data_IF_751138737145
#
_entry.id   IF_751138737145
#
_cell.length_a   1.000
_cell.length_b   1.000
_cell.length_c   1.000
_cell.angle_alpha   90.00
_cell.angle_beta   90.00
_cell.angle_gamma   90.00
#
_symmetry.space_group_name_H-M   'P 1'
#
loop_
_entity.id
_entity.type
_entity.pdbx_description
1 polymer ?
#
# COMPACT_ATOMS: atom_id res chain seq x y z
N UNK A 1 -59.93 -27.24 -52.48
CA UNK A 1 -59.62 -27.96 -52.29
C UNK A 1 -58.02 -27.10 -52.32
N UNK A 2 -57.41 -27.10 -51.22
CA UNK A 2 -56.34 -26.54 -50.69
C UNK A 2 -54.73 -27.14 -51.46
N UNK A 3 -53.85 -26.11 -51.81
CA UNK A 3 -52.80 -25.89 -51.10
C UNK A 3 -52.10 -24.13 -51.46
N UNK A 4 -52.05 -24.02 -50.27
CA UNK A 4 -51.14 -22.65 -49.85
C UNK A 4 -49.84 -22.41 -51.22
N UNK A 5 -49.53 -21.56 -51.50
CA UNK A 5 -48.43 -20.63 -51.54
C UNK A 5 -47.05 -20.39 -50.37
N UNK A 6 -46.50 -21.35 -50.32
CA UNK A 6 -45.47 -20.78 -49.10
C UNK A 6 -44.31 -19.80 -49.60
N UNK A 7 -44.43 -19.04 -49.62
CA UNK A 7 -43.47 -17.92 -49.72
C UNK A 7 -42.57 -17.55 -48.64
N UNK A 8 -41.59 -18.40 -48.68
CA UNK A 8 -40.29 -18.39 -47.84
C UNK A 8 -39.74 -16.65 -47.73
N UNK A 9 -39.84 -16.25 -46.53
CA UNK A 9 -39.25 -14.80 -45.90
C UNK A 9 -38.10 -15.36 -45.85
N UNK A 10 -37.11 -15.05 -46.64
CA UNK A 10 -35.42 -15.01 -46.45
C UNK A 10 -34.99 -13.70 -45.20
N UNK A 11 -35.29 -14.43 -44.04
CA UNK A 11 -35.33 -13.40 -42.45
C UNK A 11 -33.46 -13.01 -42.96
N UNK A 12 -33.30 -12.00 -43.44
CA UNK A 12 -31.83 -11.35 -43.17
C UNK A 12 -31.71 -10.70 -41.64
N UNK A 13 -31.58 -12.28 -40.46
CA UNK A 13 -31.40 -11.96 -39.42
C UNK A 13 -30.45 -10.99 -38.99
N UNK A 14 -30.05 -9.55 -39.05
CA UNK A 14 -29.28 -8.68 -38.97
C UNK A 14 -28.73 -8.45 -37.27
N UNK A 15 -28.17 -9.17 -36.89
CA UNK A 15 -27.41 -9.61 -35.61
C UNK A 15 -26.73 -8.12 -35.04
N UNK A 16 -27.54 -7.49 -34.30
CA UNK A 16 -27.59 -6.36 -33.50
C UNK A 16 -26.47 -6.82 -32.64
N UNK A 17 -25.05 -6.87 -31.82
CA UNK A 17 -24.57 -7.07 -31.56
C UNK A 17 -24.78 -6.12 -30.07
N UNK A 18 -25.65 -6.20 -29.43
CA UNK A 18 -25.82 -6.25 -27.58
C UNK A 18 -24.28 -5.85 -26.81
N UNK A 19 -23.86 -4.71 -27.24
CA UNK A 19 -22.72 -4.27 -26.39
C UNK A 19 -23.16 -4.27 -25.03
N UNK A 20 -23.42 -5.12 -24.21
CA UNK A 20 -23.56 -4.92 -22.69
C UNK A 20 -22.59 -4.30 -22.22
N UNK A 21 -22.86 -2.82 -21.50
CA UNK A 21 -22.50 -2.52 -20.78
C UNK A 21 -22.02 -3.06 -19.63
N UNK A 22 -21.29 -3.76 -19.52
CA UNK A 22 -20.83 -4.66 -17.56
C UNK A 22 -20.84 -3.71 -16.77
N UNK A 23 -21.65 -2.89 -15.93
CA UNK A 23 -20.83 -2.00 -15.18
C UNK A 23 -20.60 -2.46 -14.15
N UNK A 24 -20.17 -3.80 -14.60
CA UNK A 24 -18.98 -4.40 -13.37
C UNK A 24 -18.67 -5.25 -14.03
N UNK A 25 -16.94 -5.42 -13.63
CA UNK A 25 -15.69 -6.32 -13.81
C UNK A 25 -16.09 -7.55 -13.61
N UNK A 26 -15.77 -8.50 -14.14
CA UNK A 26 -16.21 -9.58 -13.29
C UNK A 26 -14.98 -10.33 -12.37
N UNK A 27 -14.96 -11.49 -11.72
CA UNK A 27 -14.08 -12.61 -10.61
C UNK A 27 -13.03 -12.45 -11.57
N UNK A 28 -11.95 -11.75 -10.95
CA UNK A 28 -10.55 -12.15 -11.22
C UNK A 28 -10.44 -11.59 -12.79
N UNK A 29 -11.35 -10.40 -13.15
CA UNK A 29 -11.53 -9.55 -14.12
C UNK A 29 -10.82 -8.22 -14.13
N UNK A 30 -10.04 -7.33 -15.56
CA UNK A 30 -10.00 -5.84 -14.87
C UNK A 30 -10.94 -4.83 -14.62
N UNK A 31 -10.22 -4.27 -13.80
CA UNK A 31 -11.59 -3.30 -13.12
C UNK A 31 -10.60 -1.89 -12.55
N UNK A 32 -9.43 -1.80 -13.30
CA UNK A 32 -8.49 -0.60 -13.65
C UNK A 32 -7.26 -0.46 -14.02
N UNK A 33 -7.15 0.66 -13.91
CA UNK A 33 -5.59 0.78 -15.06
C UNK A 33 -5.30 2.14 -15.67
N UNK A 34 -4.55 2.92 -16.23
CA UNK A 34 -4.28 3.52 -17.16
C UNK A 34 -4.23 3.36 -18.50
N UNK A 35 -5.11 4.18 -18.99
CA UNK A 35 -5.95 3.75 -19.85
C UNK A 35 -7.15 2.65 -20.34
N UNK A 36 -7.45 2.31 -18.88
CA UNK A 36 -8.69 1.08 -18.94
C UNK A 36 -9.70 1.99 -18.96
N UNK A 37 -11.26 2.06 -20.07
CA UNK A 37 -12.09 2.38 -20.17
C UNK A 37 -13.50 1.55 -20.25
N UNK A 38 -13.08 0.61 -19.52
CA UNK A 38 -13.98 -0.62 -19.25
C UNK A 38 -14.71 -0.57 -17.67
N UNK A 39 -15.11 -1.44 -17.28
CA UNK A 39 -15.97 -1.34 -15.83
C UNK A 39 -14.78 -1.25 -14.63
N UNK A 40 -15.34 -0.34 -13.60
CA UNK A 40 -14.54 -0.23 -12.76
C UNK A 40 -14.69 -0.37 -11.36
N UNK A 41 -16.16 -1.28 -11.47
CA UNK A 41 -16.70 -1.50 -10.24
C UNK A 41 -16.62 -3.39 -10.40
N UNK A 42 -16.03 -3.67 -9.13
CA UNK A 42 -16.12 -5.75 -9.15
C UNK A 42 -17.71 -5.85 -9.27
N UNK A 43 -17.88 -7.17 -9.88
CA UNK A 43 -19.10 -8.18 -8.97
C UNK A 43 -18.99 -8.25 -7.57
N UNK A 44 -19.96 -8.24 -7.08
CA UNK A 44 -20.34 -8.82 -5.59
C UNK A 44 -19.82 -9.53 -5.17
N UNK A 45 -18.85 -9.39 -3.71
CA UNK A 45 -17.64 -10.54 -3.05
C UNK A 45 -16.51 -10.27 -3.87
N UNK A 46 -16.51 -9.33 -4.79
CA UNK A 46 -15.07 -9.13 -4.99
C UNK A 46 -14.84 -7.58 -5.26
N UNK A 47 -13.11 -7.65 -5.01
CA UNK A 47 -12.91 -5.57 -4.44
C UNK A 47 -11.41 -5.54 -5.62
N UNK A 48 -11.72 -4.57 -6.17
CA UNK A 48 -11.02 -4.28 -7.47
C UNK A 48 -9.33 -3.50 -6.74
N UNK A 49 -8.14 -4.79 -6.62
CA UNK A 49 -7.02 -4.36 -5.95
C UNK A 49 -6.48 -3.93 -7.51
N UNK A 50 -5.46 -2.87 -7.22
CA UNK A 50 -4.34 -2.53 -7.83
C UNK A 50 -3.13 -3.38 -8.13
N UNK A 51 -2.60 -3.98 -9.12
CA UNK A 51 -1.82 -4.78 -9.28
C UNK A 51 -0.22 -3.47 -10.26
N UNK A 52 -1.00 -2.87 -10.95
CA UNK A 52 0.37 -1.87 -11.57
C UNK A 52 -0.66 -0.85 -11.89
N UNK A 53 0.11 -0.20 -12.12
CA UNK A 53 -0.29 1.41 -13.07
C UNK A 53 -0.87 1.14 -14.39
N UNK A 54 -0.86 0.06 -14.67
CA UNK A 54 -2.13 -0.31 -16.22
C UNK A 54 -3.24 -1.32 -16.13
N UNK A 55 -2.83 -1.81 -14.73
CA UNK A 55 -3.83 -3.00 -14.43
C UNK A 55 -4.44 -3.00 -13.00
N UNK A 56 -5.66 -3.04 -12.98
CA UNK A 56 -6.42 -3.73 -11.07
C UNK A 56 -6.81 -4.82 -11.82
N UNK A 57 -7.32 -6.06 -10.25
CA UNK A 57 -7.63 -7.03 -10.82
C UNK A 57 -9.21 -7.02 -9.65
N UNK A 58 -10.15 -7.61 -10.35
CA UNK A 58 -11.11 -8.11 -9.07
C UNK A 58 -10.81 -9.13 -8.66
N UNK A 59 -10.22 -8.99 -7.05
CA UNK A 59 -9.97 -10.47 -6.38
C UNK A 59 -11.10 -10.68 -4.61
N UNK A 60 -11.68 -11.36 -4.06
CA UNK A 60 -12.43 -11.65 -3.45
C UNK A 60 -12.02 -11.30 -2.48
N UNK A 61 -12.57 -10.30 -1.77
CA UNK A 61 -12.53 -9.54 -0.37
C UNK A 61 -14.00 -9.89 0.28
N UNK A 62 -13.90 -9.91 1.49
CA UNK A 62 -15.02 -10.18 2.26
C UNK A 62 -15.59 -8.47 2.11
N UNK A 63 -17.46 -8.48 1.71
CA UNK A 63 -18.01 -7.56 1.90
C UNK A 63 -18.48 -6.46 2.30
N UNK A 64 -17.72 -5.55 2.11
CA UNK A 64 -18.74 -4.46 2.91
C UNK A 64 -19.30 -3.20 2.21
N UNK A 65 -20.55 -3.68 2.29
CA UNK A 65 -22.18 -2.51 1.59
C UNK A 65 -21.84 -1.70 1.50
N UNK A 66 -21.80 -0.65 0.01
CA UNK A 66 -21.83 0.40 -0.41
C UNK A 66 -23.13 1.47 -0.05
N UNK A 67 -22.54 2.59 1.09
CA UNK A 67 -23.50 3.62 1.25
C UNK A 67 -23.62 4.15 -0.07
N UNK A 68 -24.95 4.32 0.21
CA UNK A 68 -25.41 5.01 -0.78
C UNK A 68 -25.77 7.05 -0.44
N UNK A 69 -25.00 7.33 -1.41
CA UNK A 69 -24.86 9.24 -0.92
C UNK A 69 -25.90 9.66 -2.18
N UNK A 70 -26.88 10.18 -1.45
CA UNK A 70 -27.73 10.79 -1.95
C UNK A 70 -27.64 12.44 -2.07
N UNK A 71 -27.51 13.10 -3.82
CA UNK A 71 -27.21 14.46 -3.56
C UNK A 71 -28.08 15.49 -3.39
N UNK A 72 -28.14 15.96 -2.09
CA UNK A 72 -28.61 17.21 -2.21
C UNK A 72 -28.12 18.59 -2.43
N UNK A 73 -28.65 19.44 -2.96
CA UNK A 73 -28.72 20.52 -3.71
C UNK A 73 -28.00 21.97 -2.93
N UNK A 74 -26.88 22.15 -3.86
CA UNK A 74 -26.60 23.84 -4.02
C UNK A 74 -26.84 24.57 -2.56
N UNK A 75 -26.08 24.66 -2.00
CA UNK A 75 -25.68 26.15 -1.20
C UNK A 75 -24.37 26.88 -1.73
N UNK A 76 -24.40 27.93 -1.76
CA UNK A 76 -23.49 29.33 -2.30
C UNK A 76 -22.21 29.43 -2.26
N UNK A 77 -21.73 29.75 -3.32
CA UNK A 77 -20.27 29.63 -3.46
C UNK A 77 -19.75 29.93 -2.00
N UNK A 78 -19.05 28.84 -1.55
CA UNK A 78 -18.20 29.74 -0.48
C UNK A 78 -16.40 29.56 -1.34
N UNK A 79 -15.74 30.50 -1.50
CA UNK A 79 -14.59 30.84 -2.14
C UNK A 79 -13.54 30.52 -1.23
N UNK A 80 -13.21 29.42 -2.49
CA UNK A 80 -12.14 28.30 -1.95
C UNK A 80 -10.29 29.66 -1.78
N UNK A 81 -10.41 30.22 -0.76
CA UNK A 81 -9.49 30.41 0.09
C UNK A 81 -8.52 29.07 -0.50
N UNK A 82 -7.35 29.06 -1.53
CA UNK A 82 -6.71 28.06 -1.28
C UNK A 82 -5.76 28.00 0.16
N UNK A 83 -5.44 26.02 0.43
CA UNK A 83 -4.76 26.33 1.55
C UNK A 83 -3.32 26.72 1.12
N UNK A 84 -3.35 27.94 2.35
CA UNK A 84 -1.95 28.37 2.49
C UNK A 84 -1.33 28.67 3.93
N UNK A 85 -0.84 27.64 4.45
CA UNK A 85 0.64 27.24 3.74
C UNK A 85 0.88 25.56 4.50
N UNK A 86 2.14 25.49 4.40
CA UNK A 86 3.73 26.01 5.02
C UNK A 86 4.98 25.45 3.98
N UNK A 87 5.32 26.05 2.96
CA UNK A 87 6.92 25.79 2.76
C UNK A 87 7.01 24.70 1.89
N UNK A 88 6.80 24.52 1.03
CA UNK A 88 7.86 23.96 -0.40
C UNK A 88 9.06 24.18 -0.20
N UNK A 89 9.98 23.30 0.94
CA UNK A 89 10.98 22.46 0.97
C UNK A 89 11.10 22.02 -0.41
N UNK A 90 12.47 20.89 -0.39
CA UNK A 90 13.39 20.05 -1.57
C UNK A 90 12.03 18.81 -1.19
N UNK A 91 11.77 18.45 -2.15
CA UNK A 91 11.26 17.12 -1.60
C UNK A 91 12.23 16.37 -1.06
N UNK A 92 11.85 15.33 -0.09
CA UNK A 92 12.89 14.84 0.48
C UNK A 92 12.95 13.48 -0.20
N UNK A 93 15.11 13.54 -0.01
CA UNK A 93 15.66 12.75 -1.22
C UNK A 93 16.07 11.36 -0.25
N UNK A 94 16.17 10.51 -0.83
CA UNK A 94 17.24 8.79 0.17
C UNK A 94 16.04 7.77 -0.63
N UNK A 95 15.89 6.89 -0.24
CA UNK A 95 15.53 5.79 -0.44
C UNK A 95 14.32 4.89 0.56
N UNK A 96 13.45 4.77 0.08
CA UNK A 96 12.38 3.73 0.35
C UNK A 96 12.85 2.52 1.49
N UNK A 97 12.35 2.22 2.44
CA UNK A 97 12.27 0.78 3.06
C UNK A 97 11.31 -0.42 2.86
N UNK A 98 11.24 -1.29 2.35
CA UNK A 98 9.62 -1.89 2.12
C UNK A 98 9.89 -3.47 2.81
N UNK A 99 8.95 -4.09 2.90
CA UNK A 99 8.86 -5.42 3.53
C UNK A 99 8.90 -6.26 1.80
N UNK A 100 9.22 -7.33 1.66
CA UNK A 100 9.65 -8.27 0.57
C UNK A 100 8.78 -9.55 0.47
N UNK A 101 8.31 -9.95 1.68
CA UNK A 101 7.50 -10.87 1.77
C UNK A 101 6.34 -10.88 2.10
N UNK A 102 5.07 -11.68 2.06
CA UNK A 102 4.23 -11.67 2.65
C UNK A 102 4.08 -12.08 4.80
N UNK A 103 3.57 -10.87 5.06
CA UNK A 103 1.93 -10.28 4.93
C UNK A 103 2.24 -8.70 4.25
N UNK A 104 3.88 -8.53 5.04
CA UNK A 104 4.19 -7.04 4.43
C UNK A 104 4.14 -6.67 2.66
N UNK A 105 4.25 -7.66 2.19
CA UNK A 105 4.97 -7.53 0.68
C UNK A 105 3.95 -5.97 0.12
N UNK A 106 4.96 -5.03 -0.45
CA UNK A 106 5.23 -3.51 -0.69
C UNK A 106 4.74 -2.95 -0.04
N UNK A 107 4.78 -3.36 1.02
CA UNK A 107 4.24 -2.21 3.03
C UNK A 107 5.87 -1.56 3.02
N UNK A 108 5.80 -0.08 2.78
CA UNK A 108 7.01 0.74 3.22
C UNK A 108 6.69 1.19 4.57
N UNK A 109 8.48 1.42 4.78
CA UNK A 109 8.22 2.04 6.49
C UNK A 109 7.94 3.52 6.43
N UNK A 110 7.14 4.23 7.55
CA UNK A 110 6.68 5.30 7.66
C UNK A 110 6.56 5.60 9.39
N UNK A 111 6.96 6.98 9.46
CA UNK A 111 6.69 7.60 10.70
C UNK A 111 5.23 7.71 10.88
N UNK A 112 4.88 7.35 12.10
CA UNK A 112 3.24 7.26 12.59
C UNK A 112 3.25 8.25 13.93
N UNK A 113 3.71 9.08 14.10
CA UNK A 113 3.53 10.12 15.40
C UNK A 113 4.98 9.32 16.03
N UNK A 114 6.40 9.29 15.87
CA UNK A 114 7.36 8.63 16.24
C UNK A 114 7.37 7.18 16.19
N UNK A 115 6.01 6.58 16.14
CA UNK A 115 5.74 5.13 15.86
C UNK A 115 6.06 4.57 14.28
N UNK A 116 7.50 3.56 14.15
CA UNK A 116 7.83 3.23 12.79
C UNK A 116 6.71 1.98 12.59
N UNK A 117 5.91 2.26 11.36
CA UNK A 117 4.87 1.25 11.18
C UNK A 117 5.21 1.07 9.35
N UNK A 118 4.96 -0.51 8.93
CA UNK A 118 4.87 -0.83 7.47
C UNK A 118 3.48 0.04 6.64
N UNK A 119 3.26 0.75 5.60
CA UNK A 119 1.61 0.79 5.47
C UNK A 119 1.76 1.06 4.11
N UNK A 120 1.00 1.81 2.98
CA UNK A 120 0.97 1.91 1.79
C UNK A 120 1.89 3.25 1.19
N UNK A 121 2.34 3.23 -0.37
CA UNK A 121 3.36 3.41 -0.81
C UNK A 121 2.74 5.01 -0.10
N UNK A 122 2.10 5.97 -0.54
CA UNK A 122 1.26 7.12 -0.22
C UNK A 122 2.12 7.79 0.90
N UNK A 123 2.37 7.12 2.12
CA UNK A 123 2.79 7.35 3.36
C UNK A 123 4.25 7.25 3.53
N UNK A 124 5.35 6.07 2.48
CA UNK A 124 6.32 6.01 2.89
C UNK A 124 7.59 6.93 2.74
N UNK A 125 8.37 6.67 3.67
CA UNK A 125 9.29 7.86 3.91
C UNK A 125 11.16 7.49 3.00
N UNK A 126 11.22 8.35 3.18
CA UNK A 126 12.80 8.66 2.40
C UNK A 126 13.39 8.83 3.54
N UNK A 127 15.10 7.41 3.25
CA UNK A 127 15.70 7.68 4.22
C UNK A 127 16.78 7.84 4.08
N UNK A 128 17.93 7.84 4.61
CA UNK A 128 19.66 7.97 4.33
C UNK A 128 20.34 7.05 5.37
N UNK A 129 20.68 6.37 4.71
CA UNK A 129 21.56 5.32 5.22
C UNK A 129 22.79 5.35 5.41
N UNK A 130 23.63 5.47 6.49
CA UNK A 130 24.57 5.56 6.55
C UNK A 130 25.18 5.51 8.29
N UNK A 131 25.49 4.52 9.15
CA UNK A 131 25.61 4.02 10.29
C UNK A 131 24.37 4.37 11.04
N UNK A 132 23.58 5.47 10.75
CA UNK A 132 22.31 5.58 10.90
C UNK A 132 21.01 5.54 9.74
N UNK A 133 19.59 5.42 10.22
CA UNK A 133 18.50 5.52 9.58
C UNK A 133 18.06 7.21 9.58
N UNK A 134 18.49 7.71 9.03
CA UNK A 134 17.47 8.81 8.69
C UNK A 134 16.72 9.22 7.97
N UNK A 135 15.05 9.27 8.52
CA UNK A 135 13.46 9.85 8.19
C UNK A 135 14.17 11.21 7.58
N UNK A 136 14.12 11.15 5.75
CA UNK A 136 14.05 13.07 6.20
C UNK A 136 12.78 13.38 5.73
N UNK A 137 12.57 14.21 6.45
CA UNK A 137 11.20 15.12 6.75
C UNK A 137 11.14 16.26 5.39
N UNK A 138 9.95 16.45 5.02
CA UNK A 138 10.18 17.60 4.20
C UNK A 138 10.11 18.89 5.03
N UNK A 139 11.30 20.29 4.18
CA UNK A 139 11.64 21.13 5.12
C UNK A 139 12.82 20.88 5.78
N UNK A 140 13.26 19.66 5.53
CA UNK A 140 15.10 19.40 5.82
C UNK A 140 15.11 18.65 7.01
N UNK A 141 13.85 18.65 7.89
CA UNK A 141 14.29 18.33 9.23
C UNK A 141 14.29 16.81 9.29
N UNK A 142 14.67 16.26 10.30
CA UNK A 142 15.08 14.66 10.37
C UNK A 142 14.68 13.58 11.81
N UNK A 143 14.10 12.63 11.29
CA UNK A 143 14.01 11.75 12.38
C UNK A 143 14.46 10.79 12.14
N UNK A 144 15.24 9.91 13.69
CA UNK A 144 16.26 8.61 12.97
C UNK A 144 15.59 7.35 13.97
N UNK A 145 15.53 6.37 12.81
CA UNK A 145 15.18 5.04 13.50
C UNK A 145 16.14 4.57 14.50
N UNK A 146 15.56 4.09 15.98
CA UNK A 146 16.49 3.95 17.31
C UNK A 146 15.54 3.06 17.43
N UNK A 147 16.29 1.91 18.22
CA UNK A 147 16.33 0.31 18.77
C UNK A 147 16.16 0.59 19.74
N UNK A 148 15.41 0.15 20.74
CA UNK A 148 15.32 0.13 22.24
C UNK A 148 16.34 -1.11 22.38
N UNK A 149 17.33 -1.09 23.51
CA UNK A 149 17.87 -2.24 23.63
C UNK A 149 18.11 -3.19 24.46
N UNK A 150 16.90 -1.87 25.63
CA UNK A 150 15.96 -2.89 27.04
C UNK A 150 15.14 -4.13 26.67
N UNK A 151 14.88 -4.19 24.76
CA UNK A 151 14.05 -5.71 24.83
C UNK A 151 15.30 -6.77 24.71
N UNK A 152 14.36 -8.13 25.80
CA UNK A 152 15.34 -9.40 25.14
C UNK A 152 14.97 -9.81 24.01
N UNK A 153 13.27 -10.26 23.84
CA UNK A 153 13.27 -10.96 22.95
C UNK A 153 12.33 -9.97 21.48
N UNK A 154 12.42 -8.31 21.63
CA UNK A 154 12.28 -7.75 20.67
C UNK A 154 12.78 -6.17 21.18
N UNK A 155 13.03 -5.29 19.79
CA UNK A 155 13.38 -4.10 20.66
C UNK A 155 12.65 -3.48 19.99
N UNK A 156 11.72 -2.64 20.38
CA UNK A 156 11.02 -1.53 20.26
C UNK A 156 11.31 -0.52 19.13
N UNK A 157 11.16 -0.10 18.38
CA UNK A 157 11.74 1.01 17.27
C UNK A 157 10.93 1.98 17.08
N UNK A 158 11.42 3.39 17.43
CA UNK A 158 11.16 4.78 17.46
C UNK A 158 11.64 5.58 16.43
N UNK A 159 10.95 6.67 15.90
CA UNK A 159 11.81 7.71 15.40
C UNK A 159 11.99 9.13 16.40
N UNK A 160 13.06 9.62 16.41
CA UNK A 160 13.31 10.57 17.36
C UNK A 160 14.30 11.70 16.72
N UNK A 161 14.56 12.70 17.42
CA UNK A 161 15.41 13.53 16.85
C UNK A 161 16.88 13.54 16.83
N UNK A 162 16.61 12.34 17.66
CA UNK A 162 18.49 12.01 18.46
C UNK A 162 18.80 10.39 17.69
N UNK A 163 20.09 10.26 17.05
CA UNK A 163 20.06 9.30 16.51
C UNK A 163 21.27 8.26 18.15
N UNK A 164 20.45 7.63 18.46
CA UNK A 164 20.51 6.51 19.61
C UNK A 164 21.47 4.65 19.29
N UNK A 165 21.03 4.98 18.02
CA UNK A 165 21.53 3.66 17.28
C UNK A 165 22.22 4.47 16.13
N UNK A 166 23.48 3.68 15.78
CA UNK A 166 24.73 3.84 15.11
C UNK A 166 25.08 3.05 14.14
N UNK A 167 24.79 1.59 14.77
CA UNK A 167 25.73 0.82 13.86
C UNK A 167 24.52 -0.15 12.92
N UNK A 168 23.15 0.84 12.62
CA UNK A 168 22.52 0.42 11.01
C UNK A 168 23.26 0.15 9.72
N UNK A 169 23.04 -0.70 8.41
CA UNK A 169 23.39 -1.04 7.66
C UNK A 169 22.85 -1.56 6.67
N UNK A 170 23.75 -1.89 5.43
CA UNK A 170 23.47 -2.72 4.66
C UNK A 170 23.48 -4.28 4.31
N UNK A 171 23.25 -4.80 4.03
CA UNK A 171 23.84 -6.03 3.98
C UNK A 171 23.05 -7.06 2.45
N UNK A 172 23.66 -6.58 1.32
CA UNK A 172 23.24 -6.00 -0.05
C UNK A 172 22.04 -4.84 -0.12
N UNK A 173 20.71 -5.15 0.02
CA UNK A 173 19.65 -4.57 0.29
C UNK A 173 19.19 -4.77 1.18
N UNK A 174 19.08 -5.61 2.27
CA UNK A 174 18.70 -5.52 3.11
C UNK A 174 19.33 -4.60 4.61
N UNK A 175 18.07 -4.32 5.21
CA UNK A 175 18.64 -3.77 6.20
C UNK A 175 18.32 -4.30 7.52
N UNK A 176 20.23 -4.00 8.47
CA UNK A 176 20.70 -5.05 9.75
C UNK A 176 20.98 -3.90 10.47
N UNK A 177 21.19 -4.47 11.95
CA UNK A 177 21.77 -4.10 12.63
C UNK A 177 23.33 -4.61 12.45
N UNK A 178 24.46 -3.91 12.15
CA UNK A 178 25.55 -5.05 12.30
C UNK A 178 26.12 -5.57 13.79
N UNK A 179 26.11 -4.82 14.82
CA UNK A 179 26.37 -5.54 16.04
C UNK A 179 25.71 -4.93 17.33
N UNK A 180 25.66 -6.42 17.75
CA UNK A 180 25.29 -7.52 17.07
C UNK A 180 24.48 -7.92 15.69
N UNK A 181 25.08 -8.40 14.64
CA UNK A 181 24.71 -8.69 13.77
C UNK A 181 23.22 -9.48 13.94
N UNK A 182 21.86 -8.57 13.35
CA UNK A 182 20.60 -8.79 13.10
C UNK A 182 19.68 -8.08 11.84
N UNK A 183 18.82 -8.84 11.52
CA UNK A 183 18.41 -8.58 10.24
C UNK A 183 16.89 -8.99 9.91
N UNK A 184 16.46 -9.65 11.25
CA UNK A 184 15.15 -9.94 11.35
C UNK A 184 14.30 -9.22 12.01
N UNK A 185 12.95 -8.75 11.66
CA UNK A 185 12.32 -7.59 12.47
C UNK A 185 10.90 -8.44 12.68
N UNK A 186 9.83 -7.94 13.79
CA UNK A 186 9.11 -8.44 13.93
C UNK A 186 8.29 -7.67 12.94
N UNK A 187 6.84 -7.75 12.35
CA UNK A 187 5.50 -6.67 11.92
C UNK A 187 4.84 -7.62 12.35
N UNK A 188 3.95 -7.17 13.18
CA UNK A 188 3.07 -7.43 13.93
C UNK A 188 1.63 -6.28 13.15
N UNK A 189 0.16 -6.68 13.09
CA UNK A 189 -0.78 -6.62 12.61
C UNK A 189 -1.66 -5.58 13.56
N UNK A 190 -1.65 -4.66 12.95
CA UNK A 190 -2.82 -3.87 13.81
C UNK A 190 -4.30 -3.35 13.68
N UNK A 191 -4.92 -2.79 14.35
CA UNK A 191 -6.65 -2.61 14.01
C UNK A 191 -6.87 -2.24 12.76
N UNK A 192 -5.63 -1.57 11.82
CA UNK A 192 -5.94 -1.62 10.64
C UNK A 192 -5.17 -2.57 9.89
N UNK A 193 -6.10 -3.42 8.77
CA UNK A 193 -5.19 -4.29 8.15
C UNK A 193 -3.71 -4.06 7.09
N UNK A 194 -3.83 -2.51 6.81
CA UNK A 194 -3.32 -1.69 5.81
C UNK A 194 -1.53 -1.54 6.34
N UNK A 195 -1.58 -1.61 7.86
CA UNK A 195 -0.82 -1.62 8.63
C UNK A 195 -0.10 -2.27 9.40
N UNK A 196 0.99 -1.96 9.78
CA UNK A 196 1.86 -3.24 10.55
C UNK A 196 2.69 -2.55 11.14
N UNK A 197 3.11 -2.60 13.09
CA UNK A 197 4.00 -1.94 13.61
C UNK A 197 4.86 -2.89 13.37
N UNK A 198 6.58 -2.33 13.59
CA UNK A 198 7.80 -2.87 13.36
C UNK A 198 8.12 -3.37 14.50
N UNK A 199 9.13 -3.94 14.91
CA UNK A 199 9.84 -4.25 15.91
C UNK A 199 10.95 -4.61 15.52
N UNK A 200 12.67 -4.68 15.99
CA UNK A 200 13.94 -5.32 15.68
C UNK A 200 13.59 -6.93 16.47
N UNK A 201 13.99 -8.10 15.76
CA UNK A 201 14.14 -9.10 16.19
C UNK A 201 15.34 -9.09 17.92
N UNK A 202 14.83 -9.04 19.39
CA UNK A 202 15.87 -9.07 20.17
C UNK A 202 16.83 -10.32 19.97
N UNK A 203 17.63 -11.16 21.07
CA UNK A 203 18.29 -12.18 21.40
C UNK A 203 17.14 -13.45 21.46
N UNK A 204 16.34 -13.45 22.70
CA UNK A 204 15.00 -14.15 22.48
C UNK A 204 14.14 -14.18 21.03
N UNK A 205 13.67 -14.89 20.46
CA UNK A 205 13.08 -14.93 19.30
C UNK A 205 11.94 -15.08 19.23
N UNK A 206 11.31 -14.08 19.99
CA UNK A 206 9.84 -14.27 19.95
C UNK A 206 9.14 -12.76 19.55
N UNK A 207 8.34 -12.69 18.97
CA UNK A 207 7.26 -11.28 18.99
C UNK A 207 7.08 -11.02 20.22
N UNK A 208 5.95 -9.24 20.02
CA UNK A 208 5.33 -8.58 20.67
C UNK A 208 4.07 -9.86 21.67
N UNK A 209 3.86 -10.00 22.98
CA UNK A 209 3.08 -11.18 23.16
C UNK A 209 1.78 -10.51 23.09
N UNK A 210 0.71 -11.70 22.76
CA UNK A 210 -0.58 -10.62 22.49
C UNK A 210 -0.96 -10.17 20.94
N UNK A 211 -0.21 -10.30 20.01
CA UNK A 211 -0.31 -9.66 19.18
C UNK A 211 0.23 -10.64 17.83
N UNK A 212 -0.48 -11.24 16.53
CA UNK A 212 -0.08 -11.57 15.57
C UNK A 212 1.19 -11.12 14.55
N UNK A 213 2.35 -11.78 14.89
CA UNK A 213 3.54 -11.09 14.33
C UNK A 213 3.94 -12.14 13.23
N UNK A 214 4.92 -11.89 12.28
CA UNK A 214 5.56 -12.55 11.26
C UNK A 214 7.15 -12.21 11.30
N UNK A 215 7.66 -12.69 11.61
CA UNK A 215 8.98 -12.62 10.84
C UNK A 215 9.44 -12.10 9.46
N UNK A 216 10.05 -11.08 9.73
CA UNK A 216 10.22 -10.47 7.99
C UNK A 216 11.62 -9.95 7.90
N UNK A 217 12.15 -9.71 6.81
CA UNK A 217 13.21 -8.78 6.26
C UNK A 217 12.99 -7.32 5.61
N UNK A 218 12.96 -6.33 6.24
CA UNK A 218 13.34 -4.89 5.15
C UNK A 218 14.20 -5.11 4.17
N UNK A 219 13.86 -4.47 3.30
CA UNK A 219 15.04 -4.10 2.03
C UNK A 219 14.85 -2.99 1.55
N UNK A 220 15.54 -2.35 1.11
CA UNK A 220 15.62 -1.19 -0.12
C UNK A 220 14.83 -1.57 -1.23
N UNK A 221 13.96 -0.16 -1.69
CA UNK A 221 13.45 -1.29 -3.17
C UNK A 221 14.61 -1.40 -4.31
N UNK A 222 14.74 -2.79 -5.00
CA UNK A 222 15.25 -2.75 -5.93
C UNK A 222 15.15 -1.62 -6.78
N UNK A 223 16.63 -1.42 -7.52
CA UNK A 223 16.12 -0.28 -8.72
C UNK A 223 16.14 -0.76 -9.35
N UNK A 224 14.42 -1.09 -10.07
CA UNK A 224 14.09 -1.44 -11.33
C UNK A 224 14.95 -0.33 -12.35
N UNK A 225 15.16 -0.49 -13.20
CA UNK A 225 15.91 0.73 -13.99
C UNK A 225 14.25 0.83 -14.67
N UNK A 226 14.10 1.79 -14.71
CA UNK A 226 12.75 2.90 -15.26
C UNK A 226 12.95 2.99 -16.98
#
# INVERSE_FOLDING_TARGET
MFWSLFLIPFVLCLSVRLVSAQSQAPAYGQCGGQGWSGATDCVSGYTCTVTNQWYSQCLPGSATTPVTITPTTSLPPITVVPPTSTVGGPAPTGSQIRGVTSPVYHLYLQNNGGVPRLGPVAGAGRFTINGTIALNEPGGGRLYLNADDTGTNYKALSFGTTATTNNWGLEGDAIIIRTPRQLNYWVCSTSDRNYYDVFLQGQGNQGPSGRSCNSVTMHLPCLCPH
#
